data_IF_478140826210
#
_entry.id   IF_478140826210
#
_cell.length_a   1.000
_cell.length_b   1.000
_cell.length_c   1.000
_cell.angle_alpha   90.00
_cell.angle_beta   90.00
_cell.angle_gamma   90.00
#
_symmetry.space_group_name_H-M   'P 1'
#
loop_
_entity.id
_entity.type
_entity.pdbx_description
1 polymer ?
#
# COMPACT_ATOMS: atom_id res chain seq x y z
N UNK A 1 8.35 4.11 -15.52
CA UNK A 1 8.19 4.30 -14.17
C UNK A 1 8.55 5.42 -13.91
N UNK A 2 7.96 6.45 -12.94
CA UNK A 2 8.65 7.39 -12.26
C UNK A 2 9.33 7.02 -10.54
N UNK A 3 9.72 7.32 -10.63
CA UNK A 3 11.54 6.77 -9.39
C UNK A 3 10.50 6.88 -8.16
N UNK A 4 9.77 8.05 -7.58
CA UNK A 4 8.69 8.18 -6.26
C UNK A 4 7.60 7.02 -6.68
N UNK A 5 6.95 7.14 -7.77
CA UNK A 5 5.95 5.81 -7.91
C UNK A 5 6.33 4.79 -7.47
N UNK A 6 7.36 4.57 -8.16
CA UNK A 6 7.97 2.97 -8.05
C UNK A 6 8.92 2.39 -6.41
N UNK A 7 9.34 3.46 -5.40
CA UNK A 7 9.58 3.44 -4.31
C UNK A 7 8.76 3.12 -3.74
N UNK A 8 7.69 4.01 -3.57
CA UNK A 8 5.91 3.62 -2.73
C UNK A 8 5.64 2.54 -2.96
N UNK A 9 5.44 2.00 -4.93
CA UNK A 9 5.09 0.28 -4.65
C UNK A 9 6.05 -0.84 -4.47
N UNK A 10 7.26 -0.73 -4.34
CA UNK A 10 7.83 -1.65 -3.90
C UNK A 10 8.13 -1.84 -1.96
N UNK A 11 7.98 -0.83 -1.55
CA UNK A 11 7.71 -0.38 -0.02
C UNK A 11 6.23 -1.01 0.35
N UNK A 12 5.06 -0.66 -0.62
CA UNK A 12 4.15 -1.79 0.09
C UNK A 12 4.08 -3.10 -0.24
N UNK A 13 4.73 -3.43 -1.50
CA UNK A 13 4.70 -4.75 -1.72
C UNK A 13 5.88 -5.44 -0.67
N UNK A 14 6.97 -5.13 -0.36
CA UNK A 14 7.83 -5.42 0.74
C UNK A 14 7.22 -5.46 1.91
N UNK A 15 6.34 -4.91 2.44
CA UNK A 15 5.57 -4.70 3.76
C UNK A 15 4.47 -5.69 4.02
N UNK A 16 3.84 -5.51 2.94
CA UNK A 16 2.66 -6.78 2.92
C UNK A 16 3.10 -8.04 1.75
N UNK A 17 3.01 -9.43 2.74
CA UNK A 17 2.88 -10.36 1.74
C UNK A 17 1.70 -10.59 0.45
N UNK A 18 2.06 -11.07 -0.49
CA UNK A 18 1.44 -11.30 -1.59
C UNK A 18 0.70 -13.03 -1.25
N UNK A 19 1.15 -13.68 -0.25
CA UNK A 19 1.15 -14.78 0.19
C UNK A 19 0.31 -14.78 1.65
N UNK A 20 -0.60 -15.71 1.34
CA UNK A 20 -1.10 -16.23 2.59
C UNK A 20 -0.27 -16.82 3.53
N UNK A 21 -0.23 -16.86 4.53
CA UNK A 21 0.16 -18.41 5.20
C UNK A 21 -0.67 -19.12 5.72
N UNK A 22 -0.02 -19.95 6.75
CA UNK A 22 -0.59 -21.89 7.42
C UNK A 22 -1.94 -21.37 7.57
N UNK A 23 -2.70 -19.86 7.85
CA UNK A 23 -3.74 -19.25 9.15
C UNK A 23 -4.45 -18.61 7.84
N UNK A 24 -4.18 -18.75 6.74
CA UNK A 24 -4.92 -17.96 5.65
C UNK A 24 -4.62 -16.64 5.70
N UNK A 25 -3.78 -16.10 6.31
CA UNK A 25 -3.84 -14.64 6.60
C UNK A 25 -2.78 -14.25 5.67
N UNK A 26 -2.51 -12.85 5.19
CA UNK A 26 -1.50 -11.96 4.73
C UNK A 26 -0.53 -11.50 5.66
N UNK A 27 0.68 -11.30 5.49
CA UNK A 27 1.54 -11.15 6.95
C UNK A 27 1.65 -9.88 6.32
N UNK A 28 1.73 -8.34 7.64
CA UNK A 28 2.59 -7.40 7.18
C UNK A 28 4.21 -7.52 7.60
N UNK A 29 5.14 -7.21 6.86
CA UNK A 29 6.35 -8.03 7.04
C UNK A 29 7.22 -6.79 7.31
N UNK A 30 7.03 -5.82 6.80
CA UNK A 30 7.69 -4.55 7.44
C UNK A 30 6.85 -3.48 7.09
N UNK A 31 7.56 -2.35 8.01
CA UNK A 31 6.55 -0.72 8.35
C UNK A 31 5.50 -1.15 9.17
N UNK A 32 5.38 -2.06 9.91
CA UNK A 32 3.77 -2.54 10.62
C UNK A 32 3.31 -1.41 11.18
N UNK A 33 4.13 -0.22 12.00
CA UNK A 33 3.86 0.78 12.38
C UNK A 33 3.31 2.23 11.70
N UNK A 34 3.99 1.71 10.68
CA UNK A 34 3.24 3.05 9.47
C UNK A 34 1.80 2.34 8.91
N UNK A 35 1.73 1.17 8.95
CA UNK A 35 0.99 0.59 7.94
C UNK A 35 -0.58 0.31 9.04
N UNK A 36 -0.02 0.05 9.72
CA UNK A 36 -1.30 0.32 11.42
C UNK A 36 -1.71 1.51 11.40
N UNK A 37 -1.20 2.70 10.80
CA UNK A 37 -1.77 4.31 11.09
C UNK A 37 -2.63 4.18 10.44
N UNK A 38 -3.05 3.37 9.35
CA UNK A 38 -4.23 3.56 8.29
C UNK A 38 -5.03 2.54 8.51
N UNK A 39 -4.69 1.63 9.71
CA UNK A 39 -6.12 0.67 10.64
C UNK A 39 -6.96 1.52 11.69
N UNK A 40 -8.02 0.54 11.77
CA UNK A 40 -8.64 1.00 13.02
C UNK A 40 -7.99 0.64 14.12
N UNK A 41 -8.17 1.50 15.00
CA UNK A 41 -6.83 0.84 16.35
C UNK A 41 -5.72 0.69 16.42
N UNK A 42 -5.44 0.98 15.50
CA UNK A 42 -3.93 0.81 14.78
C UNK A 42 -3.14 -1.03 14.82
N UNK A 43 -4.35 -1.32 14.53
CA UNK A 43 -4.06 -2.61 14.10
C UNK A 43 -5.44 -3.28 12.86
N UNK A 44 -4.31 -3.54 12.12
CA UNK A 44 -4.99 -4.63 10.89
C UNK A 44 -4.87 -5.96 11.13
N UNK A 45 -6.52 -6.05 11.33
CA UNK A 45 -6.68 -7.90 12.11
C UNK A 45 -6.96 -9.11 11.16
N UNK A 46 -7.72 -8.47 9.98
CA UNK A 46 -8.34 -8.81 9.14
C UNK A 46 -7.07 -9.16 7.61
N UNK A 47 -7.57 -9.86 6.61
CA UNK A 47 -6.77 -9.88 5.51
C UNK A 47 -7.10 -8.20 4.84
N UNK A 48 -8.57 -8.10 4.24
CA UNK A 48 -9.29 -6.86 3.93
C UNK A 48 -8.45 -5.76 4.39
N UNK A 49 -8.30 -5.56 5.60
CA UNK A 49 -8.02 -4.93 7.12
C UNK A 49 -6.39 -4.42 6.33
N UNK A 50 -5.43 -5.24 5.90
CA UNK A 50 -3.82 -5.49 5.53
C UNK A 50 -4.17 -4.81 4.39
N UNK A 51 -5.14 -4.97 3.35
CA UNK A 51 -4.99 -4.89 1.92
C UNK A 51 -5.75 -3.17 2.04
N UNK A 52 -6.81 -2.85 2.62
CA UNK A 52 -6.62 -1.77 2.88
C UNK A 52 -5.96 -0.54 3.56
N UNK A 53 -5.21 -0.99 4.34
CA UNK A 53 -4.10 -0.32 4.97
C UNK A 53 -3.10 0.05 3.84
N UNK A 54 -2.30 -1.35 3.00
CA UNK A 54 -1.61 -1.01 2.40
C UNK A 54 -2.19 0.01 0.88
N UNK A 55 -3.34 0.07 0.37
CA UNK A 55 -4.40 0.87 -0.39
C UNK A 55 -4.26 2.58 0.05
N UNK A 56 -4.17 2.27 1.51
CA UNK A 56 -4.54 3.78 2.06
C UNK A 56 -3.14 4.12 2.39
N UNK A 57 -2.09 4.22 2.12
CA UNK A 57 -0.71 3.99 2.57
C UNK A 57 -0.65 4.19 0.71
N UNK A 58 -0.67 4.13 -0.17
CA UNK A 58 -0.65 4.36 -1.76
C UNK A 58 -1.11 5.34 -2.21
N UNK A 59 -2.34 5.83 -1.60
CA UNK A 59 -3.30 7.15 -1.73
C UNK A 59 -2.93 8.07 -0.72
N UNK A 60 -2.32 7.83 0.32
CA UNK A 60 -1.70 9.35 0.76
C UNK A 60 -0.31 9.80 0.42
N UNK A 61 0.45 8.47 -0.15
CA UNK A 61 1.45 8.55 -0.72
C UNK A 61 1.08 9.38 -2.13
N UNK A 62 0.51 9.22 -2.93
CA UNK A 62 -0.30 9.62 -4.13
C UNK A 62 -0.82 11.08 -4.52
N UNK A 63 -2.46 10.81 -3.24
CA UNK A 63 -3.31 12.03 -3.34
C UNK A 63 -3.51 13.14 -2.33
N UNK A 64 -2.84 12.76 -1.02
CA UNK A 64 -2.76 13.24 0.15
C UNK A 64 -3.34 14.75 -0.21
N UNK A 65 -2.76 15.38 -0.86
CA UNK A 65 -2.64 16.97 -1.10
C UNK A 65 -2.09 17.58 -2.11
N UNK A 66 -2.49 18.51 -3.14
CA UNK A 66 -1.68 19.17 -4.04
C UNK A 66 0.09 18.95 -4.82
N UNK A 67 0.59 19.00 -2.66
CA UNK A 67 1.87 18.94 -3.13
C UNK A 67 2.80 17.81 -3.83
N UNK A 68 1.79 16.61 -3.53
CA UNK A 68 2.57 15.55 -3.91
C UNK A 68 2.26 14.98 -5.57
N UNK A 69 1.72 16.01 -6.24
CA UNK A 69 1.43 15.88 -7.36
C UNK A 69 3.02 16.51 -8.23
N UNK A 70 3.49 17.38 -7.47
CA UNK A 70 5.03 17.55 -8.11
C UNK A 70 5.33 16.43 -8.11
N UNK A 71 5.49 15.33 -7.62
CA UNK A 71 6.64 13.91 -7.26
C UNK A 71 6.15 13.47 -8.64
N UNK A 72 5.36 13.62 -8.94
CA UNK A 72 4.81 12.21 -9.99
C UNK A 72 3.87 13.31 -11.28
N UNK A 73 3.89 13.02 -12.49
CA UNK A 73 3.38 13.84 -13.26
C UNK A 73 2.21 13.40 -14.19
N UNK A 74 1.58 12.09 -13.94
CA UNK A 74 1.15 11.40 -14.56
C UNK A 74 -0.21 10.47 -14.22
N UNK A 75 -1.39 10.47 -14.71
CA UNK A 75 -2.50 10.03 -14.75
C UNK A 75 -3.06 8.25 -14.25
N UNK A 76 -2.10 7.18 -14.49
CA UNK A 76 -1.51 6.02 -14.47
C UNK A 76 -1.29 5.42 -12.63
N UNK A 77 -0.97 6.43 -11.78
CA UNK A 77 -0.87 5.67 -10.66
C UNK A 77 -2.34 5.12 -10.40
N UNK A 78 -3.44 5.30 -10.17
CA UNK A 78 -4.70 4.39 -10.57
C UNK A 78 -4.39 3.10 -10.56
N UNK A 79 -3.81 2.83 -12.14
CA UNK A 79 -3.70 1.71 -13.01
C UNK A 79 -2.79 0.59 -12.36
N UNK A 80 -1.56 1.87 -11.75
CA UNK A 80 -0.57 0.92 -10.63
C UNK A 80 -1.13 0.38 -9.59
N UNK A 81 -1.95 1.13 -8.82
CA UNK A 81 -2.38 0.72 -7.58
C UNK A 81 -3.36 -0.30 -7.72
N UNK A 82 -4.04 -0.93 -8.93
CA UNK A 82 -5.42 -1.36 -9.13
C UNK A 82 -4.12 -2.94 -10.09
N UNK A 83 -3.21 -2.94 -10.52
CA UNK A 83 -2.22 -3.89 -10.86
C UNK A 83 -1.60 -4.22 -9.45
N UNK A 84 -1.16 -3.29 -8.46
CA UNK A 84 -1.23 -4.26 -7.20
C UNK A 84 -1.77 -4.89 -6.51
N UNK A 85 -3.19 -4.57 -6.25
CA UNK A 85 -4.25 -5.22 -5.65
C UNK A 85 -4.34 -6.53 -6.77
N UNK A 86 -3.81 -6.99 -7.98
CA UNK A 86 -4.34 -8.27 -8.68
C UNK A 86 -3.53 -9.05 -8.44
N UNK A 87 -2.52 -8.60 -7.67
CA UNK A 87 -1.07 -9.62 -7.30
C UNK A 87 -1.53 -9.93 -5.54
N UNK A 88 -2.56 -8.86 -5.21
CA UNK A 88 -2.71 -9.36 -3.55
C UNK A 88 -3.98 -11.03 -3.49
#
# INVERSE_FOLDING_TARGET
MNDYVCRRLIAVKNSISDKLDKNESYQIIINDTTLNGYCTNNKCSSNLEKINAGCLFLFDAFFKDSSVFNYHNSINIVEYVIIWLSYM
#
